data_IF_896609927667
#
_entry.id   IF_896609927667
#
_cell.length_a   1.000
_cell.length_b   1.000
_cell.length_c   1.000
_cell.angle_alpha   90.00
_cell.angle_beta   90.00
_cell.angle_gamma   90.00
#
_symmetry.space_group_name_H-M   'P 1'
#
loop_
_entity.id
_entity.type
_entity.pdbx_description
1 polymer ?
#
# COMPACT_ATOMS: atom_id res chain seq x y z
N UNK A 1 54.82 2.29 -60.86
CA UNK A 1 54.49 0.87 -60.92
C UNK A 1 52.96 0.62 -61.33
N UNK A 2 52.41 -0.60 -62.24
CA UNK A 2 51.27 -0.49 -62.43
C UNK A 2 50.69 -1.48 -61.16
N UNK A 3 49.91 -0.94 -60.40
CA UNK A 3 48.68 -1.48 -59.24
C UNK A 3 48.35 -2.66 -59.58
N UNK A 4 48.34 -3.21 -60.46
CA UNK A 4 47.87 -4.54 -61.36
C UNK A 4 48.97 -5.43 -60.89
N UNK A 5 50.38 -5.38 -61.15
CA UNK A 5 51.41 -6.29 -60.94
C UNK A 5 51.78 -6.16 -59.52
N UNK A 6 51.28 -5.24 -58.68
CA UNK A 6 51.55 -5.69 -57.24
C UNK A 6 50.46 -6.16 -56.57
N UNK A 7 49.43 -6.25 -57.00
CA UNK A 7 47.59 -6.31 -56.55
C UNK A 7 48.34 -8.28 -56.69
N UNK A 8 48.77 -8.31 -57.79
CA UNK A 8 49.36 -10.08 -58.62
C UNK A 8 50.21 -10.84 -57.73
N UNK A 9 51.94 -9.68 -57.54
CA UNK A 9 52.54 -9.96 -56.94
C UNK A 9 51.97 -10.57 -54.80
N UNK A 10 50.96 -9.58 -54.15
CA UNK A 10 50.40 -10.01 -52.94
C UNK A 10 49.47 -11.57 -52.90
N UNK A 11 48.61 -11.82 -54.43
CA UNK A 11 47.72 -12.66 -54.03
C UNK A 11 48.52 -13.85 -54.90
N UNK A 12 49.67 -13.85 -55.16
CA UNK A 12 50.26 -15.14 -55.10
C UNK A 12 50.91 -15.52 -54.14
N UNK A 13 51.35 -14.57 -53.01
CA UNK A 13 51.88 -14.80 -52.15
C UNK A 13 50.89 -15.15 -50.78
N UNK A 14 49.69 -14.57 -50.70
CA UNK A 14 48.13 -15.39 -50.50
C UNK A 14 47.92 -17.02 -50.68
N UNK A 15 47.88 -17.00 -52.13
CA UNK A 15 47.96 -18.33 -52.15
C UNK A 15 48.58 -19.45 -52.28
N UNK A 16 50.02 -18.46 -52.13
CA UNK A 16 51.64 -19.87 -51.24
C UNK A 16 50.88 -20.00 -49.85
N UNK A 17 50.90 -18.93 -48.57
CA UNK A 17 50.95 -18.84 -47.62
C UNK A 17 49.33 -19.46 -47.30
N UNK A 18 48.25 -19.81 -47.46
CA UNK A 18 46.90 -20.31 -47.05
C UNK A 18 46.70 -20.23 -45.65
N UNK A 19 47.74 -21.72 -45.11
CA UNK A 19 47.48 -21.65 -43.95
C UNK A 19 47.45 -20.61 -42.92
N UNK A 20 48.78 -20.10 -42.50
CA UNK A 20 49.13 -18.78 -42.02
C UNK A 20 48.49 -17.34 -42.41
N UNK A 21 47.43 -17.28 -43.52
CA UNK A 21 46.60 -16.13 -43.96
C UNK A 21 45.55 -16.46 -43.40
N UNK A 22 44.62 -17.61 -43.51
CA UNK A 22 43.25 -18.35 -42.83
C UNK A 22 43.20 -17.88 -41.50
N UNK A 23 44.64 -18.25 -40.68
CA UNK A 23 44.83 -18.14 -39.02
C UNK A 23 45.13 -16.71 -38.57
N UNK A 24 45.71 -15.78 -39.50
CA UNK A 24 45.40 -14.34 -39.01
C UNK A 24 44.32 -13.81 -39.26
N UNK A 25 43.19 -14.30 -40.63
CA UNK A 25 42.11 -13.38 -40.84
C UNK A 25 41.17 -14.13 -39.71
N UNK A 26 40.87 -15.47 -39.33
CA UNK A 26 40.45 -15.89 -38.32
C UNK A 26 40.44 -14.95 -36.96
N UNK A 27 41.81 -13.82 -36.56
CA UNK A 27 41.86 -13.98 -35.42
C UNK A 27 41.35 -12.46 -35.64
N UNK A 28 41.49 -11.93 -36.72
CA UNK A 28 40.99 -10.67 -36.95
C UNK A 28 39.55 -10.18 -36.82
N UNK A 29 39.21 -11.55 -37.84
CA UNK A 29 37.55 -11.65 -37.65
C UNK A 29 36.76 -11.52 -36.02
N UNK A 30 37.46 -12.79 -35.59
CA UNK A 30 37.01 -12.81 -33.89
C UNK A 30 37.41 -11.64 -33.05
N UNK A 31 38.20 -10.55 -33.17
CA UNK A 31 38.65 -9.28 -32.89
C UNK A 31 37.28 -8.63 -32.81
N UNK A 32 37.09 -8.41 -34.36
CA UNK A 32 36.24 -7.50 -35.08
C UNK A 32 34.66 -7.77 -34.34
N UNK A 33 34.30 -9.46 -34.43
CA UNK A 33 33.00 -9.69 -34.39
C UNK A 33 32.61 -9.55 -32.41
N UNK A 34 33.91 -10.04 -31.89
CA UNK A 34 33.78 -9.60 -30.58
C UNK A 34 33.70 -8.08 -30.12
N UNK A 35 34.31 -7.21 -30.32
CA UNK A 35 34.29 -6.11 -30.46
C UNK A 35 33.12 -5.28 -30.48
N UNK A 36 32.22 -5.72 -31.25
CA UNK A 36 30.98 -5.45 -32.03
C UNK A 36 30.03 -6.05 -31.63
N UNK A 37 30.24 -7.07 -30.64
CA UNK A 37 29.18 -7.86 -29.57
C UNK A 37 29.28 -6.87 -28.76
N UNK A 38 30.90 -6.61 -27.75
CA UNK A 38 30.21 -5.41 -26.35
C UNK A 38 29.80 -4.04 -26.79
N UNK A 39 29.91 -4.06 -27.77
CA UNK A 39 29.70 -2.66 -28.46
C UNK A 39 27.81 -2.84 -28.21
N UNK A 40 27.18 -3.09 -28.91
CA UNK A 40 25.64 -3.36 -29.04
C UNK A 40 25.53 -3.84 -27.72
N UNK A 41 26.15 -4.99 -26.81
CA UNK A 41 25.35 -5.24 -25.56
C UNK A 41 25.94 -3.39 -24.56
N UNK A 42 26.57 -2.95 -24.25
CA UNK A 42 26.78 -1.89 -23.65
C UNK A 42 25.61 -0.88 -24.10
N UNK A 43 24.88 -1.01 -25.62
CA UNK A 43 24.01 0.24 -25.67
C UNK A 43 22.85 -0.71 -25.23
N UNK A 44 22.47 -1.95 -25.69
CA UNK A 44 21.60 -2.57 -24.92
C UNK A 44 21.19 -2.32 -23.31
N UNK A 45 22.44 -2.94 -22.78
CA UNK A 45 22.03 -2.36 -21.76
C UNK A 45 21.98 -0.91 -21.17
N UNK A 46 23.15 0.07 -21.32
CA UNK A 46 22.39 1.41 -21.27
C UNK A 46 20.85 1.52 -21.40
N UNK A 47 20.27 1.26 -22.61
CA UNK A 47 19.00 1.44 -22.81
C UNK A 47 17.91 0.95 -21.79
N UNK A 48 17.92 -0.38 -21.31
CA UNK A 48 17.43 -1.47 -20.75
C UNK A 48 17.33 -0.76 -19.18
N UNK A 49 18.52 -0.26 -18.86
CA UNK A 49 19.07 -0.06 -17.15
C UNK A 49 18.76 0.91 -16.62
N UNK A 50 19.38 1.88 -18.32
CA UNK A 50 19.07 3.71 -17.05
C UNK A 50 17.59 4.13 -17.64
N UNK A 51 16.84 3.22 -18.34
CA UNK A 51 15.57 4.34 -18.94
C UNK A 51 14.31 3.13 -17.73
N UNK A 52 14.26 1.60 -18.04
CA UNK A 52 13.46 1.43 -16.86
C UNK A 52 13.83 0.68 -15.65
N UNK A 53 15.04 0.79 -15.35
CA UNK A 53 15.44 0.65 -13.73
C UNK A 53 15.48 1.85 -13.01
N UNK A 54 16.06 2.91 -13.62
CA UNK A 54 15.89 4.57 -13.03
C UNK A 54 15.44 5.69 -13.94
N UNK A 55 14.06 5.85 -14.41
CA UNK A 55 13.83 6.52 -14.85
C UNK A 55 14.69 7.91 -14.93
N UNK A 56 15.33 8.00 -15.62
CA UNK A 56 16.30 10.10 -15.54
C UNK A 56 15.62 10.75 -16.10
N UNK A 57 14.55 10.82 -16.92
CA UNK A 57 13.23 11.46 -17.06
C UNK A 57 12.58 12.34 -16.22
N UNK A 58 12.47 11.14 -15.00
CA UNK A 58 11.67 11.22 -13.93
C UNK A 58 12.12 12.32 -12.87
N UNK A 59 11.09 13.44 -12.70
CA UNK A 59 12.01 14.58 -11.44
C UNK A 59 10.63 13.93 -10.10
N UNK A 60 11.05 13.60 -9.46
CA UNK A 60 10.61 13.53 -7.92
C UNK A 60 10.71 14.74 -6.98
N UNK A 61 9.64 15.28 -6.90
CA UNK A 61 9.51 16.55 -5.87
C UNK A 61 8.78 16.19 -4.56
N UNK A 62 9.80 16.43 -3.75
CA UNK A 62 9.69 16.39 -2.18
C UNK A 62 9.42 17.63 -1.68
N UNK A 63 8.35 17.77 -0.81
CA UNK A 63 8.50 19.08 -0.52
C UNK A 63 9.66 19.30 0.74
N UNK A 64 10.23 20.58 0.81
CA UNK A 64 11.37 20.62 1.72
C UNK A 64 11.21 20.70 3.26
N UNK A 65 11.65 19.88 3.93
CA UNK A 65 11.11 19.94 5.59
C UNK A 65 10.40 18.19 5.76
N UNK A 66 10.67 17.55 4.74
CA UNK A 66 10.25 16.32 5.35
C UNK A 66 8.55 15.67 5.89
N UNK A 67 8.15 14.92 6.56
CA UNK A 67 7.07 14.96 6.92
C UNK A 67 6.79 15.26 8.06
N UNK A 68 7.47 16.15 8.66
CA UNK A 68 7.42 16.35 9.95
C UNK A 68 6.53 18.10 9.61
N UNK A 69 6.99 18.41 8.72
CA UNK A 69 6.25 19.47 8.55
C UNK A 69 4.86 19.85 7.74
N UNK A 70 4.09 18.68 7.40
CA UNK A 70 2.83 18.85 6.96
C UNK A 70 1.75 18.40 8.41
N UNK A 71 2.77 17.86 9.31
CA UNK A 71 1.41 17.31 9.91
C UNK A 71 1.24 18.33 11.25
N UNK A 72 2.13 19.36 11.52
CA UNK A 72 1.80 20.40 12.20
C UNK A 72 0.67 21.74 12.48
N UNK A 73 0.20 21.62 11.30
CA UNK A 73 -0.82 22.81 11.39
C UNK A 73 -2.21 22.52 11.23
N UNK A 74 -2.13 21.57 11.90
CA UNK A 74 -3.84 20.98 12.66
C UNK A 74 -4.50 22.40 14.03
N UNK A 75 -3.00 22.41 14.91
CA UNK A 75 -3.06 23.24 16.08
C UNK A 75 -2.43 24.42 15.80
N UNK A 76 -3.64 25.54 15.88
CA UNK A 76 -2.93 27.01 15.35
C UNK A 76 -2.59 27.70 16.76
N UNK A 77 -1.22 26.90 16.75
CA UNK A 77 -0.04 27.43 17.90
C UNK A 77 0.93 28.55 16.87
N UNK A 78 0.42 29.67 16.32
CA UNK A 78 1.82 30.56 16.34
C UNK A 78 2.21 31.05 16.87
N UNK A 79 3.44 29.76 16.95
CA UNK A 79 4.74 30.53 17.73
C UNK A 79 5.50 29.57 17.49
N UNK A 80 7.11 30.16 16.53
CA UNK A 80 8.43 30.42 16.82
C UNK A 80 9.54 29.65 15.95
N UNK A 81 8.92 29.05 14.86
CA UNK A 81 9.79 28.12 13.51
C UNK A 81 10.16 29.74 12.61
N UNK A 82 11.39 29.93 12.35
CA UNK A 82 11.95 31.27 12.03
C UNK A 82 12.07 31.55 10.67
N UNK A 83 10.76 30.30 10.02
CA UNK A 83 10.95 30.17 8.34
C UNK A 83 9.82 31.10 7.54
N UNK A 84 8.63 31.51 8.75
CA UNK A 84 7.59 32.39 8.37
C UNK A 84 8.48 33.89 8.11
N UNK A 85 9.39 34.20 8.19
CA UNK A 85 10.08 35.65 7.74
C UNK A 85 10.45 35.71 6.08
N UNK A 86 9.88 34.66 5.44
CA UNK A 86 9.65 35.02 4.24
C UNK A 86 8.20 34.72 3.74
N UNK A 87 7.47 35.12 3.88
CA UNK A 87 5.70 34.50 3.78
C UNK A 87 5.11 33.93 2.97
N UNK A 88 5.55 32.67 2.88
CA UNK A 88 4.63 31.23 2.87
C UNK A 88 5.25 30.46 2.72
N UNK A 89 4.86 29.70 4.63
CA UNK A 89 5.12 28.11 4.46
C UNK A 89 4.80 27.18 3.75
N UNK A 90 5.87 26.22 4.03
CA UNK A 90 5.75 25.17 3.05
C UNK A 90 4.54 24.81 1.90
N UNK A 91 5.18 25.16 0.19
CA UNK A 91 4.21 25.00 -0.08
C UNK A 91 3.58 23.36 0.00
N UNK A 92 2.14 23.18 0.11
CA UNK A 92 1.56 22.00 0.42
C UNK A 92 1.64 21.38 -1.88
N UNK A 93 2.08 20.23 -1.97
CA UNK A 93 1.84 19.82 -3.09
C UNK A 93 0.38 19.29 -3.36
N UNK A 94 -0.54 20.14 -3.56
CA UNK A 94 -1.85 20.08 -3.76
C UNK A 94 -2.27 19.93 -5.28
N UNK A 95 -3.65 20.06 -6.01
CA UNK A 95 -4.18 20.33 -6.95
C UNK A 95 -3.62 21.01 -7.98
N UNK A 96 -3.12 22.11 -7.30
CA UNK A 96 -3.31 23.62 -7.64
C UNK A 96 -1.82 23.61 -8.47
N UNK A 97 -0.73 23.07 -7.55
CA UNK A 97 0.55 22.80 -7.54
C UNK A 97 0.74 21.80 -8.70
N UNK A 98 0.11 20.87 -8.64
CA UNK A 98 0.32 19.62 -9.70
C UNK A 98 0.05 20.39 -11.59
N UNK A 99 -0.91 20.80 -11.03
CA UNK A 99 -1.19 21.98 -12.31
C UNK A 99 -0.19 22.75 -12.98
N UNK A 100 0.04 23.62 -11.89
CA UNK A 100 1.03 24.74 -12.04
C UNK A 100 2.51 23.90 -12.47
N UNK A 101 2.76 22.42 -12.11
CA UNK A 101 4.22 21.47 -12.98
C UNK A 101 3.81 21.21 -13.92
N UNK A 102 2.44 20.45 -13.95
CA UNK A 102 1.98 20.15 -15.64
C UNK A 102 2.18 21.42 -16.44
N UNK A 103 1.94 22.74 -16.40
CA UNK A 103 2.27 23.88 -17.12
C UNK A 103 3.49 24.16 -17.35
N UNK A 104 4.57 23.52 -16.35
CA UNK A 104 6.06 24.19 -16.46
C UNK A 104 6.55 23.86 -18.30
N UNK A 105 7.02 24.46 -18.89
CA UNK A 105 7.88 23.89 -20.07
C UNK A 105 9.24 22.95 -19.40
N UNK A 106 9.08 21.82 -20.66
CA UNK A 106 9.36 21.00 -20.26
C UNK A 106 8.99 19.55 -19.55
N UNK A 107 8.17 19.83 -18.85
CA UNK A 107 6.88 18.92 -18.20
C UNK A 107 6.47 18.24 -19.16
N UNK A 108 6.35 16.91 -19.50
CA UNK A 108 5.81 16.50 -20.24
C UNK A 108 4.34 16.04 -19.36
N UNK A 109 3.99 15.68 -18.27
CA UNK A 109 3.20 15.14 -17.74
C UNK A 109 3.56 15.10 -16.08
N UNK A 110 2.50 15.39 -15.16
CA UNK A 110 2.48 15.83 -13.83
C UNK A 110 1.35 14.58 -13.19
N UNK A 111 2.02 13.86 -12.43
CA UNK A 111 0.73 13.25 -11.82
C UNK A 111 1.26 12.89 -9.96
N UNK A 112 -0.09 13.07 -9.16
CA UNK A 112 0.31 12.89 -7.63
C UNK A 112 1.04 11.35 -7.35
N UNK A 113 1.96 11.16 -6.48
CA UNK A 113 1.99 10.37 -6.16
C UNK A 113 1.24 10.03 -4.90
N UNK A 114 0.40 9.00 -4.56
CA UNK A 114 -0.20 8.67 -3.75
C UNK A 114 0.89 8.20 -2.61
N UNK A 115 0.58 8.56 -1.36
CA UNK A 115 1.21 8.03 -0.36
C UNK A 115 0.46 6.95 0.32
N UNK A 116 0.50 5.44 0.08
CA UNK A 116 0.49 4.08 0.60
C UNK A 116 1.23 4.35 1.86
N UNK A 117 0.45 5.04 3.21
CA UNK A 117 0.99 4.36 4.64
C UNK A 117 0.64 2.84 4.82
N UNK A 118 1.01 2.08 5.36
CA UNK A 118 0.67 0.85 6.12
C UNK A 118 1.91 0.72 7.03
N UNK A 119 1.69 0.54 8.00
CA UNK A 119 2.69 0.03 8.95
C UNK A 119 3.04 -1.36 8.85
N UNK A 120 4.62 -1.56 8.15
CA UNK A 120 5.13 -3.12 8.19
C UNK A 120 6.27 -3.44 9.32
N UNK A 121 6.24 -4.26 9.78
CA UNK A 121 7.00 -4.73 10.76
C UNK A 121 8.17 -5.53 9.97
N UNK A 122 9.11 -4.86 9.97
CA UNK A 122 10.84 -5.44 9.30
C UNK A 122 11.09 -6.17 10.67
N UNK A 123 11.55 -7.69 10.93
CA UNK A 123 12.10 -8.32 11.60
C UNK A 123 13.54 -9.07 10.86
N UNK A 124 14.55 -8.28 11.37
CA UNK A 124 15.94 -8.70 10.62
C UNK A 124 16.95 -9.20 11.65
N UNK A 125 16.99 -10.80 11.26
CA UNK A 125 17.57 -11.16 12.31
C UNK A 125 19.43 -11.81 11.99
N UNK A 126 19.80 -10.49 11.73
CA UNK A 126 21.56 -10.96 11.15
C UNK A 126 22.46 -9.55 11.86
N UNK A 127 21.65 -8.92 12.73
CA UNK A 127 23.11 -8.44 14.06
C UNK A 127 21.97 -8.24 15.17
N UNK A 128 22.30 -8.13 16.62
CA UNK A 128 21.75 -8.31 17.73
C UNK A 128 21.03 -6.77 18.06
N UNK A 129 20.48 -6.06 16.79
CA UNK A 129 19.98 -5.05 16.72
C UNK A 129 18.61 -4.97 16.09
N UNK A 130 17.52 -4.78 16.43
CA UNK A 130 16.47 -4.93 15.92
C UNK A 130 16.10 -3.65 15.49
N UNK A 131 15.98 -3.99 13.92
CA UNK A 131 15.81 -2.72 13.55
C UNK A 131 14.18 -2.76 12.82
N UNK A 132 13.38 -2.04 13.12
CA UNK A 132 12.11 -1.76 12.82
C UNK A 132 12.50 -0.34 12.02
N UNK A 133 11.82 -0.62 10.62
CA UNK A 133 11.92 0.55 9.86
C UNK A 133 10.48 0.32 9.18
N UNK A 134 10.38 1.70 8.67
CA UNK A 134 8.91 2.09 7.45
C UNK A 134 9.16 1.82 6.36
N UNK A 135 8.84 0.82 5.55
CA UNK A 135 8.69 1.06 4.16
C UNK A 135 7.38 1.27 3.29
N UNK A 136 7.71 1.92 2.46
CA UNK A 136 6.75 2.52 1.85
C UNK A 136 5.97 1.33 0.29
N UNK A 137 4.52 0.87 0.65
CA UNK A 137 4.34 -0.14 0.02
C UNK A 137 2.76 0.14 -0.59
N UNK A 138 2.72 0.01 -1.72
CA UNK A 138 1.29 0.33 -2.01
C UNK A 138 0.69 -0.80 -2.29
N UNK A 139 -0.54 -0.92 -1.79
CA UNK A 139 -1.70 -1.84 -1.15
C UNK A 139 -1.49 -3.05 -2.30
N UNK A 140 -0.93 -4.09 -2.27
CA UNK A 140 -1.04 -4.96 -3.67
C UNK A 140 -2.66 -5.68 -2.85
N UNK A 141 -3.63 -5.38 -3.27
CA UNK A 141 -4.56 -6.69 -3.64
C UNK A 141 -4.31 -8.34 -3.35
N UNK A 142 -4.50 -8.57 -2.53
CA UNK A 142 -3.99 -10.08 -1.52
C UNK A 142 -5.04 -11.08 -2.63
N UNK A 143 -4.40 -11.69 -3.63
CA UNK A 143 -5.34 -12.20 -4.91
C UNK A 143 -5.22 -14.06 -4.41
N UNK A 144 -5.82 -14.20 -4.67
CA UNK A 144 -5.65 -15.83 -3.98
C UNK A 144 -4.43 -16.71 -4.48
N UNK A 145 -3.97 -16.34 -5.36
CA UNK A 145 -2.76 -16.85 -6.47
C UNK A 145 -1.44 -15.97 -5.00
N UNK A 146 -1.54 -15.52 -4.96
CA UNK A 146 -0.04 -14.64 -4.16
C UNK A 146 -0.61 -15.48 -2.68
N UNK A 147 -1.59 -15.63 -2.44
CA UNK A 147 -1.82 -16.82 -0.77
C UNK A 147 -1.09 -17.80 -1.40
N UNK A 148 -1.51 -18.81 -2.28
CA UNK A 148 -1.23 -20.13 -2.43
C UNK A 148 0.21 -19.87 -2.71
N UNK A 149 1.05 -18.75 -3.41
CA UNK A 149 2.49 -18.60 -3.58
C UNK A 149 3.49 -18.22 -1.99
N UNK A 150 2.68 -17.70 -1.31
CA UNK A 150 2.75 -17.34 -0.03
C UNK A 150 3.05 -18.66 0.68
N UNK A 151 1.24 -19.45 1.18
CA UNK A 151 1.81 -20.94 1.48
C UNK A 151 2.88 -21.81 0.94
N UNK A 152 2.93 -22.14 -0.56
CA UNK A 152 4.06 -22.42 -1.07
C UNK A 152 5.32 -22.16 -0.75
N UNK A 153 5.91 -21.09 -0.54
CA UNK A 153 7.08 -20.48 -0.14
C UNK A 153 7.28 -21.06 1.46
N UNK A 154 5.85 -20.48 2.35
CA UNK A 154 6.15 -21.03 3.75
C UNK A 154 6.46 -22.06 4.29
N UNK A 155 5.37 -23.09 3.39
CA UNK A 155 5.88 -24.81 3.12
C UNK A 155 7.33 -25.33 3.17
N UNK A 156 8.10 -24.75 2.07
CA UNK A 156 9.28 -24.86 1.74
C UNK A 156 10.19 -24.21 2.60
N UNK A 157 10.86 -25.56 3.84
CA UNK A 157 11.88 -25.77 4.48
C UNK A 157 13.30 -25.44 3.49
N UNK A 158 14.01 -24.24 3.65
CA UNK A 158 15.27 -24.21 2.87
C UNK A 158 16.11 -25.32 3.30
N UNK A 159 17.14 -25.79 2.75
CA UNK A 159 17.90 -26.76 2.91
C UNK A 159 19.07 -26.14 4.29
N UNK A 160 19.34 -24.98 4.48
CA UNK A 160 19.58 -24.67 6.04
C UNK A 160 18.79 -25.00 6.98
N UNK A 161 17.88 -24.73 6.76
CA UNK A 161 16.67 -24.92 7.54
C UNK A 161 16.01 -26.15 7.62
N UNK A 162 16.65 -27.26 7.07
CA UNK A 162 15.93 -28.62 7.46
C UNK A 162 16.07 -29.55 8.43
N UNK A 163 17.05 -28.90 9.32
CA UNK A 163 17.28 -29.46 10.97
C UNK A 163 16.38 -28.93 11.47
N UNK A 164 15.86 -27.64 11.27
CA UNK A 164 15.25 -26.40 12.32
C UNK A 164 13.57 -27.04 11.91
N UNK A 165 13.00 -27.38 10.76
CA UNK A 165 11.96 -28.15 10.71
C UNK A 165 11.76 -29.43 10.67
N UNK A 166 12.65 -30.40 10.63
CA UNK A 166 12.96 -31.56 11.39
C UNK A 166 12.54 -32.08 12.98
N UNK A 167 13.58 -30.68 13.50
CA UNK A 167 13.46 -30.65 15.26
C UNK A 167 12.11 -30.73 15.86
N UNK A 168 12.22 -31.68 16.73
CA UNK A 168 10.79 -31.86 17.95
C UNK A 168 9.97 -30.61 18.26
N UNK A 169 8.99 -31.02 17.94
CA UNK A 169 7.58 -30.04 18.51
C UNK A 169 8.17 -29.62 20.02
N UNK A 170 8.67 -28.32 19.83
CA UNK A 170 8.88 -27.77 21.56
C UNK A 170 7.66 -27.10 21.80
N UNK A 171 8.00 -27.36 23.64
CA UNK A 171 6.51 -26.91 24.28
C UNK A 171 6.76 -25.39 24.58
N UNK A 172 6.03 -25.14 23.92
CA UNK A 172 5.93 -23.24 24.52
C UNK A 172 4.27 -22.83 25.73
N UNK A 173 5.25 -21.65 25.98
CA UNK A 173 3.41 -21.10 26.12
C UNK A 173 3.85 -19.31 25.82
N UNK A 174 4.75 -19.22 25.25
CA UNK A 174 4.89 -17.69 24.39
C UNK A 174 5.91 -18.08 23.34
N UNK A 175 5.79 -17.55 21.92
CA UNK A 175 6.68 -17.00 21.27
C UNK A 175 7.92 -16.73 21.29
N UNK A 176 8.57 -16.50 22.31
CA UNK A 176 9.49 -16.01 23.10
C UNK A 176 10.44 -17.36 23.43
N UNK A 177 9.53 -18.29 23.77
CA UNK A 177 10.29 -19.56 23.80
C UNK A 177 10.54 -20.16 22.81
N UNK A 178 10.42 -20.44 21.75
CA UNK A 178 10.39 -20.62 20.66
C UNK A 178 11.61 -20.48 19.85
N UNK A 179 12.86 -21.82 19.47
CA UNK A 179 14.21 -21.32 19.23
C UNK A 179 14.64 -20.60 18.15
N UNK A 180 13.18 -20.48 17.70
CA UNK A 180 14.15 -19.68 16.03
C UNK A 180 12.54 -18.37 15.56
N UNK A 181 13.15 -17.12 14.77
CA UNK A 181 12.27 -16.34 14.72
C UNK A 181 10.87 -16.24 14.03
N UNK A 182 11.83 -17.72 13.34
CA UNK A 182 10.30 -17.92 12.00
C UNK A 182 8.96 -18.51 12.95
N UNK A 183 9.29 -19.17 14.11
CA UNK A 183 7.91 -19.89 15.01
C UNK A 183 7.09 -19.27 15.80
N UNK A 184 6.16 -19.77 16.08
CA UNK A 184 5.25 -19.11 16.87
C UNK A 184 4.55 -20.32 17.56
N UNK A 185 4.48 -19.95 19.23
CA UNK A 185 3.55 -20.57 19.55
C UNK A 185 2.31 -20.95 19.79
N UNK A 186 1.52 -21.99 19.07
CA UNK A 186 0.31 -22.48 18.74
C UNK A 186 -0.22 -23.53 19.39
N UNK A 187 -1.47 -23.32 19.71
CA UNK A 187 -2.26 -24.63 20.70
C UNK A 187 -1.92 -25.37 19.90
N UNK A 188 -3.25 -26.85 20.56
CA UNK A 188 -3.44 -27.98 19.91
C UNK A 188 -4.56 -27.94 18.32
N UNK A 189 -4.93 -26.51 18.37
CA UNK A 189 -5.55 -26.45 17.50
C UNK A 189 -5.17 -25.51 15.92
N UNK A 190 -3.67 -25.60 16.30
CA UNK A 190 -2.59 -24.61 15.61
C UNK A 190 -3.57 -22.81 15.53
N UNK A 191 -4.19 -22.84 16.58
CA UNK A 191 -4.56 -21.37 16.52
C UNK A 191 -3.32 -20.64 17.70
N UNK A 192 -2.57 -19.23 17.54
CA UNK A 192 -1.54 -18.38 17.94
C UNK A 192 -2.22 -18.68 19.67
N UNK A 193 -1.02 -18.55 20.51
CA UNK A 193 -1.59 -18.49 21.68
C UNK A 193 -1.38 -17.23 22.68
N UNK A 194 -2.52 -16.64 22.61
CA UNK A 194 -2.93 -15.70 23.29
C UNK A 194 -1.81 -15.39 24.94
N UNK A 195 -1.92 -13.92 24.97
CA UNK A 195 -0.90 -14.05 26.69
C UNK A 195 -2.11 -14.47 28.03
N UNK A 196 -3.33 -15.02 27.74
CA UNK A 196 -4.05 -15.27 28.45
C UNK A 196 -4.09 -16.89 28.78
N UNK A 197 -3.59 -17.52 27.96
CA UNK A 197 -3.85 -19.07 28.10
C UNK A 197 -2.63 -19.36 29.21
N UNK A 198 -3.10 -19.27 30.18
CA UNK A 198 -1.98 -18.70 32.01
C UNK A 198 -1.85 -20.78 32.07
N UNK A 199 -2.28 -21.58 31.88
CA UNK A 199 -1.49 -23.34 31.63
C UNK A 199 -1.29 -24.27 31.24
N UNK A 200 -1.76 -23.74 29.53
CA UNK A 200 -1.99 -24.58 28.30
C UNK A 200 -0.36 -24.43 27.77
N UNK A 201 0.23 -25.65 27.28
CA UNK A 201 1.36 -25.40 26.84
C UNK A 201 1.12 -25.76 25.08
N UNK A 202 1.50 -24.83 24.35
CA UNK A 202 1.62 -24.90 22.79
C UNK A 202 2.66 -25.75 22.45
N UNK A 203 2.77 -25.76 21.07
CA UNK A 203 4.22 -26.23 20.48
C UNK A 203 4.28 -25.39 19.51
N UNK A 204 5.69 -25.16 19.10
CA UNK A 204 6.39 -24.41 18.36
C UNK A 204 5.87 -24.74 17.04
N UNK A 205 5.17 -24.21 16.26
CA UNK A 205 5.76 -24.31 14.72
C UNK A 205 6.15 -22.90 13.61
N UNK A 206 5.85 -23.56 12.28
CA UNK A 206 6.55 -21.81 11.39
C UNK A 206 5.37 -21.51 11.64
N UNK A 207 5.72 -20.53 11.59
CA UNK A 207 4.95 -19.06 12.08
C UNK A 207 4.09 -19.09 10.64
N UNK A 208 2.86 -18.97 10.32
CA UNK A 208 1.85 -19.13 8.99
C UNK A 208 1.48 -17.69 8.56
N UNK A 209 2.31 -17.26 7.91
CA UNK A 209 2.30 -15.69 8.03
C UNK A 209 1.11 -15.19 6.69
N UNK A 210 0.71 -15.97 5.82
CA UNK A 210 -0.25 -16.31 4.95
C UNK A 210 -1.69 -16.11 5.71
N UNK A 211 -1.43 -16.69 6.73
CA UNK A 211 -3.30 -16.72 7.59
C UNK A 211 -3.76 -14.84 8.07
N UNK A 212 -2.65 -14.56 8.19
CA UNK A 212 -2.80 -12.90 8.56
C UNK A 212 -3.18 -12.09 7.55
N UNK A 213 -2.91 -12.16 6.45
CA UNK A 213 -3.75 -12.29 5.09
C UNK A 213 -5.21 -13.18 5.19
N UNK A 214 -5.52 -13.84 5.32
CA UNK A 214 -6.54 -14.86 5.38
C UNK A 214 -7.78 -14.19 6.41
N UNK A 215 -7.26 -13.66 7.36
CA UNK A 215 -7.95 -13.10 8.25
C UNK A 215 -8.62 -11.55 7.78
N UNK A 216 -8.65 -10.97 6.59
CA UNK A 216 -9.40 -10.48 6.18
C UNK A 216 -10.86 -11.16 5.39
N UNK A 217 -10.64 -12.19 5.70
CA UNK A 217 -12.23 -13.38 5.57
C UNK A 217 -13.13 -11.80 5.62
N UNK A 218 -14.37 -11.55 4.50
CA UNK A 218 -14.96 -10.31 4.71
C UNK A 218 -15.82 -10.72 5.88
N UNK A 219 -15.57 -9.63 6.78
CA UNK A 219 -16.53 -9.50 8.08
C UNK A 219 -17.63 -9.67 7.94
N UNK A 220 -17.84 -11.21 8.76
CA UNK A 220 -18.98 -12.26 8.56
C UNK A 220 -20.45 -10.88 8.65
N UNK A 221 -21.24 -11.50 7.94
CA UNK A 221 -22.76 -10.66 8.50
C UNK A 221 -23.13 -10.65 9.56
N UNK A 222 -23.13 -9.67 10.24
CA UNK A 222 -23.54 -9.83 11.47
C UNK A 222 -24.76 -9.08 12.43
N UNK A 223 -25.50 -9.34 12.64
CA UNK A 223 -27.03 -8.34 13.33
C UNK A 223 -26.68 -8.07 14.71
N UNK A 224 -25.07 -8.21 15.43
CA UNK A 224 -25.02 -7.82 16.77
C UNK A 224 -23.50 -7.91 16.74
N UNK A 225 -22.99 -6.87 17.89
CA UNK A 225 -21.31 -7.26 18.20
C UNK A 225 -20.72 -8.66 18.90
N UNK A 226 -21.79 -9.28 19.48
CA UNK A 226 -21.31 -10.48 19.89
C UNK A 226 -20.99 -11.46 18.62
N UNK A 227 -21.81 -11.11 17.78
CA UNK A 227 -21.56 -12.40 16.51
C UNK A 227 -19.84 -12.00 15.99
N UNK A 228 -19.19 -11.28 15.96
CA UNK A 228 -18.36 -10.59 15.99
C UNK A 228 -16.65 -11.30 16.99
N UNK A 229 -16.49 -11.92 16.41
CA UNK A 229 -15.19 -13.03 17.69
C UNK A 229 -14.47 -11.55 18.24
N UNK A 230 -13.79 -11.40 19.39
CA UNK A 230 -13.13 -10.81 20.28
C UNK A 230 -11.97 -10.11 19.40
N UNK A 231 -12.20 -8.56 19.66
CA UNK A 231 -11.66 -7.50 18.75
C UNK A 231 -12.47 -6.86 17.85
N UNK A 232 -13.68 -7.12 17.53
CA UNK A 232 -14.62 -6.96 16.33
C UNK A 232 -15.27 -6.21 17.17
N UNK A 233 -16.74 -5.37 16.27
CA UNK A 233 -18.08 -4.89 16.38
C UNK A 233 -18.73 -4.69 15.24
N UNK A 234 -19.53 -5.19 15.40
CA UNK A 234 -20.84 -5.35 13.82
C UNK A 234 -21.28 -3.90 13.74
N UNK A 235 -20.60 -3.59 12.76
CA UNK A 235 -20.79 -2.42 12.19
C UNK A 235 -21.13 -2.34 10.61
N UNK A 236 -21.47 -1.12 9.87
CA UNK A 236 -21.60 -0.87 8.63
C UNK A 236 -20.58 0.10 8.30
N UNK A 237 -20.10 0.34 7.09
CA UNK A 237 -19.11 0.93 6.48
C UNK A 237 -19.74 1.45 5.41
N UNK A 238 -19.96 2.79 4.95
CA UNK A 238 -20.55 3.36 4.13
C UNK A 238 -19.79 4.51 3.80
N UNK A 239 -19.75 4.73 2.59
CA UNK A 239 -18.50 5.88 1.87
C UNK A 239 -19.48 6.82 0.85
N UNK A 240 -19.48 7.92 1.02
CA UNK A 240 -20.04 8.90 0.35
C UNK A 240 -19.54 10.01 -0.27
N UNK A 241 -19.80 9.64 -1.90
CA UNK A 241 -19.20 11.01 -2.19
C UNK A 241 -20.77 11.94 -2.60
N UNK A 242 -20.38 13.43 -1.66
CA UNK A 242 -21.54 14.33 -1.44
C UNK A 242 -21.10 15.62 -2.57
N UNK A 243 -22.43 15.61 -3.50
CA UNK A 243 -22.10 16.99 -4.35
C UNK A 243 -22.88 17.66 -4.00
N UNK A 244 -23.01 19.11 -3.75
CA UNK A 244 -23.85 20.15 -3.37
C UNK A 244 -24.10 20.95 -4.19
N UNK A 245 -25.22 21.71 -4.47
CA UNK A 245 -25.48 23.05 -5.37
C UNK A 245 -24.46 24.19 -4.64
N UNK A 246 -24.79 24.58 -3.30
CA UNK A 246 -24.59 25.20 -2.21
C UNK A 246 -23.42 24.44 -1.09
N UNK A 247 -22.32 25.55 -0.75
CA UNK A 247 -21.66 25.14 -0.20
C UNK A 247 -21.98 25.08 1.03
N UNK A 248 -23.19 25.84 1.93
CA UNK A 248 -23.59 25.73 2.81
C UNK A 248 -24.52 24.44 3.62
N UNK A 249 -24.50 23.43 2.65
CA UNK A 249 -25.51 22.47 2.76
C UNK A 249 -24.10 21.44 3.47
N UNK A 250 -23.04 21.30 3.49
CA UNK A 250 -22.04 20.29 3.65
C UNK A 250 -21.79 20.27 5.17
N UNK A 251 -21.28 21.29 5.43
CA UNK A 251 -21.09 20.68 7.15
C UNK A 251 -22.70 20.75 7.99
N UNK A 252 -24.26 20.76 7.77
CA UNK A 252 -24.99 20.27 8.09
C UNK A 252 -25.56 18.77 7.89
N UNK A 253 -24.99 18.39 6.30
CA UNK A 253 -24.90 17.02 6.25
C UNK A 253 -24.01 16.08 6.75
N UNK A 254 -22.86 17.15 6.98
CA UNK A 254 -21.48 16.46 8.25
C UNK A 254 -21.84 16.15 9.51
N UNK A 255 -23.26 16.92 9.81
CA UNK A 255 -23.33 16.69 11.17
C UNK A 255 -24.54 16.09 11.14
N UNK A 256 -24.94 16.05 10.30
CA UNK A 256 -26.20 14.95 10.36
C UNK A 256 -25.66 13.17 10.24
N UNK A 257 -24.97 13.08 9.28
CA UNK A 257 -23.94 11.83 9.07
C UNK A 257 -23.50 11.60 10.85
N UNK A 258 -22.76 12.60 11.32
CA UNK A 258 -21.60 12.33 12.34
C UNK A 258 -22.72 11.84 13.72
N UNK A 259 -24.26 12.51 13.70
CA UNK A 259 -25.23 12.53 14.78
C UNK A 259 -25.80 10.79 14.91
N UNK A 260 -25.38 10.40 13.74
CA UNK A 260 -26.50 9.18 13.48
C UNK A 260 -26.12 7.64 14.37
N UNK A 261 -26.49 7.19 14.80
CA UNK A 261 -26.39 6.22 15.86
C UNK A 261 -27.27 5.10 15.63
N UNK A 262 -27.21 3.88 16.08
CA UNK A 262 -28.11 3.00 16.26
C UNK A 262 -27.72 1.42 17.39
N UNK A 263 -28.87 1.24 17.92
CA UNK A 263 -28.81 0.35 19.30
C UNK A 263 -27.94 -0.53 19.23
N UNK A 264 -27.60 -1.78 18.17
CA UNK A 264 -26.80 -2.52 17.84
C UNK A 264 -25.72 -2.96 16.88
N UNK A 265 -25.76 -1.61 16.02
CA UNK A 265 -24.53 -1.29 15.19
C UNK A 265 -23.80 -0.32 15.39
N UNK A 266 -22.70 -0.35 14.57
CA UNK A 266 -21.54 1.02 14.99
C UNK A 266 -21.60 1.53 13.60
N UNK A 267 -22.41 2.50 13.00
CA UNK A 267 -22.72 2.97 12.24
C UNK A 267 -21.64 3.80 11.64
N UNK A 268 -20.93 3.74 10.71
CA UNK A 268 -19.64 4.20 10.20
C UNK A 268 -19.94 5.31 8.71
N UNK A 269 -20.65 6.32 8.70
CA UNK A 269 -20.78 6.66 7.65
C UNK A 269 -20.07 7.96 7.45
N UNK A 270 -18.97 7.46 6.17
CA UNK A 270 -18.19 8.55 6.41
C UNK A 270 -18.46 9.33 4.70
N UNK A 271 -18.07 10.92 4.65
CA UNK A 271 -18.46 11.68 3.30
C UNK A 271 -16.73 12.20 2.84
N UNK A 272 -16.57 11.09 1.94
CA UNK A 272 -14.91 11.06 1.48
C UNK A 272 -14.65 12.14 0.63
N UNK A 273 -15.36 12.85 -0.23
CA UNK A 273 -15.79 13.89 -0.92
C UNK A 273 -16.72 14.60 -0.69
N UNK A 274 -16.44 16.06 -0.43
CA UNK A 274 -17.79 16.80 -0.41
C UNK A 274 -17.12 18.21 -0.94
N UNK A 275 -17.94 18.39 -1.97
CA UNK A 275 -17.46 19.29 -3.28
C UNK A 275 -18.70 20.08 -3.60
N UNK A 276 -18.58 21.07 -3.74
CA UNK A 276 -19.40 22.20 -4.58
C UNK A 276 -19.77 22.17 -5.77
N UNK A 277 -20.95 22.02 -6.52
CA UNK A 277 -20.91 21.17 -8.47
C UNK A 277 -21.24 20.51 -8.64
N UNK A 278 -21.43 20.16 -9.80
CA UNK A 278 -22.25 19.07 -10.56
C UNK A 278 -22.01 17.70 -10.76
N UNK A 279 -22.15 16.36 -10.34
CA UNK A 279 -21.81 15.66 -10.36
C UNK A 279 -21.12 15.14 -11.68
N UNK A 280 -19.69 14.58 -12.07
CA UNK A 280 -18.83 14.12 -12.51
C UNK A 280 -18.62 12.97 -12.47
N UNK A 281 -18.36 12.51 -14.48
CA UNK A 281 -17.97 10.82 -14.45
C UNK A 281 -16.98 11.07 -13.46
N UNK A 282 -16.08 11.47 -12.82
CA UNK A 282 -15.10 11.11 -11.85
C UNK A 282 -15.33 10.34 -10.50
N UNK A 283 -16.66 11.37 -10.81
CA UNK A 283 -17.15 11.16 -8.65
C UNK A 283 -17.54 9.39 -9.29
N UNK A 284 -17.99 8.70 -9.95
CA UNK A 284 -18.45 7.18 -10.37
C UNK A 284 -17.35 6.61 -10.05
N UNK A 285 -16.51 6.71 -10.57
CA UNK A 285 -14.99 6.11 -10.33
C UNK A 285 -14.51 6.18 -8.64
N UNK A 286 -14.41 7.15 -8.61
CA UNK A 286 -13.99 7.56 -6.81
C UNK A 286 -14.84 6.63 -6.33
N UNK A 287 -16.32 6.91 -5.97
CA UNK A 287 -17.37 5.72 -5.89
C UNK A 287 -17.36 4.33 -5.76
N UNK A 288 -17.02 3.99 -7.16
CA UNK A 288 -16.54 2.19 -7.08
C UNK A 288 -15.53 1.81 -6.30
N UNK A 289 -14.53 2.97 -6.35
CA UNK A 289 -12.99 2.26 -5.79
C UNK A 289 -13.02 2.34 -4.38
N UNK A 290 -14.03 3.26 -3.39
CA UNK A 290 -14.04 3.55 -2.26
C UNK A 290 -15.16 2.10 -2.00
N UNK A 291 -15.85 1.66 -3.14
CA UNK A 291 -17.41 1.05 -2.76
C UNK A 291 -18.43 1.93 -1.85
N UNK A 292 -18.47 3.20 -2.38
CA UNK A 292 -19.33 3.57 -1.75
C UNK A 292 -20.41 4.41 -2.65
N UNK A 293 -21.29 5.12 -1.71
CA UNK A 293 -22.30 5.99 -3.14
C UNK A 293 -22.17 7.61 -3.14
N UNK A 294 -23.15 7.71 -4.20
CA UNK A 294 -22.84 9.00 -4.60
C UNK A 294 -24.16 9.71 -4.19
N UNK A 295 -24.04 10.82 -3.40
CA UNK A 295 -25.10 12.01 -2.57
C UNK A 295 -25.19 13.23 -3.57
N UNK A 296 -26.65 13.80 -4.23
CA UNK A 296 -26.53 14.62 -5.20
C UNK A 296 -27.66 15.36 -4.24
N UNK A 297 -27.18 16.55 -4.06
CA UNK A 297 -28.44 17.55 -3.53
C UNK A 297 -28.15 19.00 -4.50
N UNK A 298 -29.29 18.82 -5.15
CA UNK A 298 -29.55 20.19 -5.82
C UNK A 298 -28.54 19.78 -6.74
N UNK A 299 -27.64 19.81 -6.87
CA UNK A 299 -26.55 19.38 -8.22
C UNK A 299 -27.00 18.94 -9.03
N UNK A 300 -26.05 19.41 -10.54
CA UNK A 300 -27.23 18.63 -12.00
C UNK A 300 -25.96 18.18 -12.05
N UNK A 301 -26.09 17.10 -13.61
CA UNK A 301 -25.01 16.06 -14.05
C UNK A 301 -24.06 16.83 -15.24
N UNK A 302 -23.09 16.58 -14.93
CA UNK A 302 -21.91 16.95 -16.42
C UNK A 302 -22.47 15.39 -17.42
N UNK A 303 -21.98 16.60 -18.26
CA UNK A 303 -21.85 15.08 -19.75
C UNK A 303 -21.55 14.23 -19.74
N UNK A 304 -22.60 13.09 -19.69
CA UNK A 304 -22.01 11.73 -19.34
C UNK A 304 -21.89 11.15 -17.51
N UNK A 305 -22.09 11.67 -16.56
CA UNK A 305 -22.36 11.23 -15.65
C UNK A 305 -23.07 10.10 -15.25
N UNK A 306 -24.10 10.18 -15.54
CA UNK A 306 -24.88 9.67 -15.13
C UNK A 306 -25.27 8.39 -16.12
N UNK A 307 -24.60 7.89 -17.15
CA UNK A 307 -24.29 6.71 -17.78
C UNK A 307 -22.90 6.21 -17.63
N UNK A 308 -22.31 6.71 -16.70
CA UNK A 308 -20.83 6.25 -15.89
C UNK A 308 -21.35 5.68 -14.73
N UNK A 309 -22.23 6.31 -13.78
CA UNK A 309 -23.03 6.05 -12.54
C UNK A 309 -23.38 4.70 -12.72
N UNK A 310 -24.50 4.07 -13.78
CA UNK A 310 -25.16 3.26 -14.03
C UNK A 310 -24.03 2.12 -15.01
N UNK A 311 -23.28 2.31 -15.41
CA UNK A 311 -22.18 1.29 -16.02
C UNK A 311 -21.38 0.72 -14.75
N UNK A 312 -21.20 1.12 -13.90
CA UNK A 312 -20.61 0.87 -12.92
C UNK A 312 -21.52 0.51 -11.61
N UNK A 313 -22.72 0.32 -11.85
CA UNK A 313 -23.51 0.28 -10.84
C UNK A 313 -23.29 0.99 -9.38
N UNK A 314 -22.77 1.74 -9.57
CA UNK A 314 -23.18 3.35 -8.39
C UNK A 314 -24.18 3.33 -8.08
N UNK A 315 -24.64 3.36 -6.53
CA UNK A 315 -26.13 3.90 -5.75
C UNK A 315 -25.73 5.43 -6.05
N UNK A 316 -26.73 5.63 -6.84
CA UNK A 316 -27.22 7.56 -6.49
C UNK A 316 -28.21 7.66 -5.66
N UNK A 317 -28.19 8.67 -5.00
CA UNK A 317 -28.78 8.97 -4.43
C UNK A 317 -29.13 10.59 -4.43
N UNK A 318 -30.97 11.21 -4.84
CA UNK A 318 -30.70 12.70 -4.98
C UNK A 318 -31.72 13.22 -4.13
N UNK A 319 -31.04 14.36 -3.55
CA UNK A 319 -31.93 14.89 -2.47
C UNK A 319 -32.43 16.57 -2.84
N UNK A 320 -33.53 17.32 -2.65
CA UNK A 320 -34.03 18.35 -2.77
C UNK A 320 -33.45 19.36 -1.66
N UNK A 321 -33.17 18.89 -0.80
CA UNK A 321 -32.86 19.69 0.95
C UNK A 321 -32.17 18.72 1.78
N UNK A 322 -31.52 19.43 3.15
CA UNK A 322 -30.63 18.92 3.96
C UNK A 322 -31.73 18.03 4.47
N UNK A 323 -33.27 18.62 4.85
CA UNK A 323 -34.08 17.64 5.89
C UNK A 323 -34.28 16.38 4.68
N UNK A 324 -34.26 16.55 3.55
CA UNK A 324 -34.78 14.88 2.94
C UNK A 324 -33.32 14.00 3.05
N UNK A 325 -32.67 14.83 3.47
CA UNK A 325 -30.64 14.02 3.76
C UNK A 325 -31.45 13.49 4.97
N UNK A 326 -31.62 14.30 5.73
CA UNK A 326 -31.60 13.62 7.17
C UNK A 326 -32.64 12.76 7.46
N UNK A 327 -33.87 13.03 6.92
CA UNK A 327 -35.15 11.55 6.75
C UNK A 327 -34.42 10.22 6.06
N UNK A 328 -33.37 10.77 4.55
CA UNK A 328 -33.35 9.30 5.11
C UNK A 328 -31.81 8.57 5.18
N UNK A 329 -31.06 9.40 6.29
CA UNK A 329 -30.23 8.69 7.39
C UNK A 329 -30.95 7.95 8.49
N UNK A 330 -32.20 8.71 8.61
CA UNK A 330 -33.00 8.17 9.77
C UNK A 330 -33.43 7.04 9.46
N UNK A 331 -33.91 6.83 7.75
CA UNK A 331 -34.55 5.66 7.91
C UNK A 331 -34.05 4.43 7.20
N UNK A 332 -32.51 4.69 6.88
CA UNK A 332 -31.10 3.89 6.77
C UNK A 332 -30.95 3.45 8.24
N UNK A 333 -30.87 4.32 9.17
CA UNK A 333 -30.98 3.16 10.83
C UNK A 333 -31.91 2.58 11.01
N UNK A 334 -32.76 3.03 10.20
CA UNK A 334 -34.16 2.11 10.79
C UNK A 334 -34.27 0.95 9.72
N UNK A 335 -33.59 0.76 8.85
CA UNK A 335 -33.89 -0.24 8.25
C UNK A 335 -32.27 -1.22 8.18
N UNK A 336 -31.40 -0.52 8.83
CA UNK A 336 -30.47 -1.87 8.59
C UNK A 336 -30.39 -2.50 9.84
N UNK A 337 -30.68 -4.35 9.06
CA UNK A 337 -30.94 -5.21 10.27
C UNK A 337 -29.23 -6.01 10.52
N UNK A 338 -28.39 -5.81 9.46
CA UNK A 338 -27.17 -6.30 9.64
C UNK A 338 -26.19 -5.57 9.23
N UNK A 339 -25.21 -5.97 9.64
CA UNK A 339 -23.73 -5.04 9.11
C UNK A 339 -22.47 -5.99 9.18
N UNK A 340 -21.39 -6.21 8.97
CA UNK A 340 -20.21 -6.97 8.39
C UNK A 340 -19.56 -6.41 10.38
N UNK A 341 -18.71 -7.56 10.79
CA UNK A 341 -17.63 -7.28 11.69
C UNK A 341 -16.59 -6.92 11.24
N UNK A 342 -16.54 -5.48 11.49
CA UNK A 342 -15.17 -4.50 11.55
C UNK A 342 -14.25 -4.12 13.13
N UNK A 343 -13.59 -4.14 12.54
CA UNK A 343 -12.32 -4.08 13.68
C UNK A 343 -12.71 -2.92 14.64
N UNK A 344 -12.23 -3.41 16.20
CA UNK A 344 -12.54 -2.10 16.89
C UNK A 344 -12.18 -0.46 16.84
N UNK A 345 -12.86 0.33 17.42
CA UNK A 345 -12.34 1.98 16.79
C UNK A 345 -11.03 2.18 17.71
N UNK A 346 -10.22 2.88 17.73
CA UNK A 346 -9.15 3.57 18.31
C UNK A 346 -8.78 5.03 17.36
N UNK A 347 -8.20 5.87 18.44
CA UNK A 347 -7.55 7.03 18.28
C UNK A 347 -5.81 6.97 17.68
N UNK A 348 -5.59 7.79 16.87
CA UNK A 348 -4.22 7.73 16.45
C UNK A 348 -3.41 7.97 17.64
N UNK A 349 -3.80 9.24 18.10
CA UNK A 349 -3.13 9.96 19.30
C UNK A 349 -2.76 9.20 20.26
N UNK A 350 -3.27 8.09 20.58
CA UNK A 350 -2.94 7.07 21.33
C UNK A 350 -2.28 6.19 20.91
N UNK A 351 -2.00 6.24 19.35
CA UNK A 351 -1.22 5.14 18.48
C UNK A 351 0.35 5.57 18.40
N UNK A 352 0.60 7.24 18.51
CA UNK A 352 1.53 8.02 18.40
C UNK A 352 2.51 7.57 19.39
N UNK A 353 1.91 7.44 20.33
CA UNK A 353 2.35 7.01 21.78
C UNK A 353 2.89 5.59 21.89
N UNK A 354 2.82 4.47 20.62
CA UNK A 354 3.01 3.61 20.55
C UNK A 354 4.04 3.22 19.61
N UNK A 355 4.09 3.99 18.83
CA UNK A 355 5.42 4.41 17.48
C UNK A 355 6.77 4.87 18.65
N UNK A 356 6.68 5.80 18.76
CA UNK A 356 7.84 6.48 19.63
C UNK A 356 8.68 5.74 20.66
N UNK A 357 7.45 4.64 21.54
CA UNK A 357 7.92 3.97 22.27
C UNK A 357 9.00 3.08 22.02
N UNK A 358 8.76 2.17 20.67
CA UNK A 358 9.25 0.97 20.63
C UNK A 358 10.54 0.88 19.95
N UNK A 359 10.91 2.33 19.66
CA UNK A 359 12.32 2.68 19.11
C UNK A 359 12.77 3.03 20.41
N UNK A 360 12.76 3.06 21.10
CA UNK A 360 13.21 3.14 23.01
C UNK A 360 12.98 1.97 23.93
N UNK A 361 13.97 0.67 23.49
CA UNK A 361 14.12 -0.46 24.04
C UNK A 361 13.69 -1.04 25.36
N UNK A 362 12.18 -0.41 25.57
CA UNK A 362 11.38 -1.43 26.87
C UNK A 362 10.28 -2.11 26.52
N UNK A 363 10.51 -3.29 26.46
CA UNK A 363 9.56 -4.45 26.20
C UNK A 363 8.94 -4.73 27.03
N UNK A 364 8.25 -4.14 27.64
CA UNK A 364 6.80 -4.14 28.98
C UNK A 364 5.65 -3.51 28.92
N UNK A 365 4.63 -2.99 28.48
CA UNK A 365 3.54 -3.51 28.68
C UNK A 365 2.82 -2.31 29.72
N UNK A 366 2.58 -1.14 29.49
CA UNK A 366 1.34 -1.05 29.55
C UNK A 366 0.72 0.72 28.82
N UNK A 367 0.90 1.15 27.79
CA UNK A 367 0.13 1.92 27.14
C UNK A 367 0.07 1.68 26.04
N UNK A 368 -0.84 0.78 25.78
CA UNK A 368 -1.72 0.01 25.00
C UNK A 368 -2.91 1.02 24.30
N UNK A 369 -2.90 1.28 23.65
CA UNK A 369 -4.23 1.81 22.61
C UNK A 369 -5.20 1.31 23.12
N UNK A 370 -6.63 1.57 22.16
CA UNK A 370 -7.87 -0.15 22.48
C UNK A 370 -7.73 -0.75 21.76
N UNK A 371 -6.58 -1.38 20.71
CA UNK A 371 -6.36 -2.56 20.20
C UNK A 371 -5.39 -3.70 20.94
N UNK A 372 -6.12 -4.78 20.90
CA UNK A 372 -5.81 -6.36 21.27
C UNK A 372 -4.09 -6.33 20.63
N UNK A 373 -3.39 -6.97 21.92
CA UNK A 373 -2.08 -7.12 21.21
C UNK A 373 -2.47 -8.21 20.06
N UNK A 374 -0.94 -7.98 19.37
CA UNK A 374 -1.35 -8.18 17.75
C UNK A 374 -1.71 -7.07 16.57
N UNK A 375 -2.68 -6.35 17.45
CA UNK A 375 -3.20 -5.10 16.32
C UNK A 375 -2.37 -3.89 16.37
N UNK A 376 -2.66 -3.09 15.55
CA UNK A 376 -2.18 -1.58 15.39
C UNK A 376 -3.14 -0.56 15.26
N UNK A 377 -3.28 0.63 15.46
CA UNK A 377 -4.33 1.71 15.26
C UNK A 377 -3.91 1.45 13.71
N UNK A 378 -4.72 1.34 12.80
CA UNK A 378 -4.93 1.46 11.29
C UNK A 378 -5.93 3.15 11.20
N UNK A 379 -4.92 4.22 10.94
CA UNK A 379 -5.82 5.37 10.68
C UNK A 379 -6.97 4.76 9.58
N UNK A 380 -8.15 5.31 9.51
CA UNK A 380 -9.28 5.21 8.53
C UNK A 380 -8.50 6.18 7.33
N UNK A 381 -8.48 7.24 7.70
CA UNK A 381 -7.45 8.24 6.79
C UNK A 381 -6.51 8.93 6.86
N UNK A 382 -5.90 9.19 5.73
CA UNK A 382 -4.70 10.34 5.81
C UNK A 382 -4.95 11.44 6.48
N UNK A 383 -6.11 11.89 7.05
CA UNK A 383 -6.40 13.22 7.60
C UNK A 383 -6.87 12.86 9.31
N UNK A 384 -7.87 11.59 9.31
CA UNK A 384 -8.32 11.01 10.40
C UNK A 384 -7.31 10.99 11.72
N UNK A 385 -7.96 11.80 12.19
CA UNK A 385 -7.39 10.91 13.62
C UNK A 385 -7.85 9.74 14.89
N UNK A 386 -8.92 9.34 13.89
CA UNK A 386 -9.62 8.21 14.56
C UNK A 386 -9.04 6.47 13.23
N UNK A 387 -9.19 6.16 13.94
CA UNK A 387 -8.94 4.32 13.36
C UNK A 387 -9.58 3.15 13.48
N UNK A 388 -8.85 1.79 13.25
CA UNK A 388 -9.46 0.71 13.75
C UNK A 388 -7.77 0.05 13.71
N UNK A 389 -8.49 -1.02 15.06
CA UNK A 389 -7.68 -1.37 15.21
C UNK A 389 -7.49 -2.95 13.99
N UNK A 390 -6.92 -3.02 13.20
CA UNK A 390 -6.32 -3.84 12.09
C UNK A 390 -4.73 -5.02 12.82
N UNK A 391 -4.71 -6.15 12.27
CA UNK A 391 -4.22 -6.96 12.65
C UNK A 391 -2.65 -6.34 11.29
N UNK A 392 -1.32 -6.61 12.26
CA UNK A 392 -0.06 -5.76 10.95
C UNK A 392 -0.24 -6.58 10.01
N UNK A 393 0.06 -5.91 9.11
CA UNK A 393 0.13 -6.42 7.34
C UNK A 393 1.80 -6.91 7.77
N UNK A 394 2.22 -8.30 7.20
CA UNK A 394 2.93 -9.10 7.14
C UNK A 394 3.67 -8.50 5.63
N UNK A 395 5.15 -7.60 6.26
CA UNK A 395 5.89 -7.89 4.58
C UNK A 395 7.09 -8.71 4.76
N UNK A 396 6.98 -9.32 3.70
CA UNK A 396 8.36 -10.53 3.39
C UNK A 396 9.19 -9.62 2.69
N UNK A 397 10.00 -8.95 3.30
CA UNK A 397 11.29 -7.89 2.89
C UNK A 397 12.75 -9.34 2.57
N UNK A 398 13.16 -9.15 1.22
CA UNK A 398 14.32 -9.57 0.76
C UNK A 398 15.11 -8.37 1.23
N UNK A 399 16.38 -9.43 1.83
CA UNK A 399 17.15 -8.40 2.03
C UNK A 399 18.44 -7.49 1.11
N UNK A 400 17.70 -7.68 -0.29
CA UNK A 400 18.79 -7.58 -1.61
C UNK A 400 18.35 -6.20 -2.28
N UNK A 401 16.53 -6.93 -2.29
CA UNK A 401 16.50 -6.61 -3.60
C UNK A 401 14.39 -5.67 -2.98
N UNK A 402 13.91 -4.60 -3.49
CA UNK A 402 12.72 -4.08 -3.72
C UNK A 402 12.31 -4.01 -4.63
N UNK A 403 11.77 -4.63 -5.65
CA UNK A 403 11.11 -4.37 -6.62
C UNK A 403 9.25 -4.33 -6.76
N UNK A 404 8.92 -3.36 -7.27
CA UNK A 404 7.52 -2.83 -7.25
C UNK A 404 6.67 -2.84 -8.60
N UNK A 405 5.90 -3.40 -9.07
CA UNK A 405 5.27 -3.37 -10.34
C UNK A 405 3.82 -3.65 -10.18
N UNK A 406 3.33 -2.14 -10.40
CA UNK A 406 1.66 -1.97 -10.71
C UNK A 406 1.02 -3.25 -11.34
N UNK A 407 -0.18 -3.26 -11.31
CA UNK A 407 -1.29 -3.84 -12.35
C UNK A 407 -1.03 -3.84 -13.42
N UNK A 408 -0.26 -2.81 -14.34
CA UNK A 408 -0.43 -2.34 -15.28
C UNK A 408 1.01 -3.07 -16.02
N UNK A 409 2.02 -3.00 -15.32
CA UNK A 409 3.03 -4.07 -15.40
C UNK A 409 3.63 -5.72 -15.68
N UNK A 410 2.19 -5.82 -14.24
CA UNK A 410 2.20 -7.48 -14.63
C UNK A 410 1.46 -7.89 -15.38
N UNK A 411 0.05 -7.28 -16.03
CA UNK A 411 -0.51 -7.63 -17.26
C UNK A 411 0.45 -7.70 -18.37
N UNK A 412 1.56 -6.78 -18.57
CA UNK A 412 2.73 -7.00 -20.16
C UNK A 412 3.74 -8.07 -19.57
N UNK A 413 3.94 -8.70 -18.51
CA UNK A 413 4.96 -9.50 -18.71
C UNK A 413 4.05 -11.01 -19.16
N UNK A 414 3.46 -11.22 -19.74
CA UNK A 414 2.40 -12.42 -20.16
C UNK A 414 2.49 -13.81 -19.29
N UNK A 415 1.22 -13.95 -19.04
CA UNK A 415 1.05 -15.41 -19.61
C UNK A 415 0.24 -15.51 -20.95
#
# INVERSE_FOLDING_TARGET
MPFEKLLRVVFQNIARSKKNFIFSSIGIIVGITTFTFFLALSEGIQDRVLNRIFPIDQLEVEPIGGVAASASDATGDTSGGMGDVLGGGPRRLDTQAITQLAATPGVAKAYPKMRARFPGKIETGVLDRRMAGEGFVEGLEVSPAVLDEMKAFEAQCSEEDQDVCKRREVSCVTDAECPHEGMACVDASGEPMGPASGTTRGVCKPREYWRAFTDRTPAGACTQSSECGAGNVCGVDRWIILKVRDKKHIEPIKAAVAALTHPSLDLDFYVAIADVGDVVPGDAIAAERVQGEVWRLGADFAAGAEAELAQRKVTLHTFTDVASVTAHLASLATTLTAGTCLGVPCQLEQAEDQIGHWLYFDVYDNHRGNCDPGRYCAARNVLSVEGRCEAYLPAALNPLMIDFYNSNVVSQLGT
#
